data_IF_320265722191
#
_entry.id   IF_320265722191
#
_cell.length_a   1.000
_cell.length_b   1.000
_cell.length_c   1.000
_cell.angle_alpha   90.00
_cell.angle_beta   90.00
_cell.angle_gamma   90.00
#
_symmetry.space_group_name_H-M   'P 1'
#
loop_
_entity.id
_entity.type
_entity.pdbx_description
1 polymer ?
#
# COMPACT_ATOMS: atom_id res chain seq x y z
N UNK A 1 0.70 -9.30 -3.37
CA UNK A 1 0.75 -8.90 -5.19
C UNK A 1 -0.10 -8.06 -5.52
N UNK A 2 -1.52 -7.86 -5.37
CA UNK A 2 -2.83 -6.83 -5.96
C UNK A 2 -1.99 -5.56 -5.49
N UNK A 3 -1.82 -5.42 -4.15
CA UNK A 3 -1.75 -4.24 -3.45
C UNK A 3 -0.40 -3.39 -3.68
N UNK A 4 0.62 -4.18 -4.25
CA UNK A 4 1.92 -3.36 -4.99
C UNK A 4 1.16 -3.39 -6.74
N UNK A 5 0.31 -3.98 -7.42
CA UNK A 5 -0.01 -3.39 -8.90
C UNK A 5 -1.05 -2.74 -8.56
N UNK A 6 -2.29 -2.04 -7.84
CA UNK A 6 -2.89 -1.43 -7.62
C UNK A 6 -2.16 -0.26 -7.29
N UNK A 7 -1.27 -0.03 -5.93
CA UNK A 7 -0.11 1.48 -6.38
C UNK A 7 0.90 1.53 -7.11
N UNK A 8 1.26 0.67 -8.16
CA UNK A 8 2.04 0.88 -9.21
C UNK A 8 0.50 1.46 -10.36
N UNK A 9 -0.24 1.14 -10.14
CA UNK A 9 -1.49 1.41 -11.66
C UNK A 9 -1.71 2.65 -11.20
N UNK A 10 -1.76 3.30 -10.04
CA UNK A 10 -2.34 4.26 -9.67
C UNK A 10 -1.67 5.32 -9.64
N UNK A 11 -0.27 5.22 -9.39
CA UNK A 11 1.15 6.39 -9.77
C UNK A 11 0.85 6.12 -11.27
N UNK A 12 0.78 5.15 -11.98
CA UNK A 12 0.83 5.26 -13.35
C UNK A 12 -0.20 6.46 -14.17
N UNK A 13 -1.43 6.20 -13.47
CA UNK A 13 -1.88 6.79 -13.68
C UNK A 13 -2.07 8.55 -13.41
N UNK A 14 -1.96 8.64 -12.00
CA UNK A 14 -1.38 10.37 -11.77
C UNK A 14 -1.06 10.86 -12.85
N UNK A 15 0.13 10.21 -12.93
CA UNK A 15 1.56 10.87 -14.38
C UNK A 15 0.65 10.84 -15.29
N UNK A 16 0.65 10.04 -15.89
CA UNK A 16 -0.10 9.66 -17.20
C UNK A 16 -1.30 10.83 -17.25
N UNK A 17 -1.97 10.88 -16.05
CA UNK A 17 -2.76 12.19 -15.96
C UNK A 17 -2.56 13.70 -16.21
N UNK A 18 -1.47 13.71 -15.20
CA UNK A 18 -0.81 15.19 -15.37
C UNK A 18 -0.09 15.24 -16.41
N UNK A 19 0.84 14.52 -16.91
CA UNK A 19 1.19 14.93 -18.42
C UNK A 19 0.35 15.60 -19.76
N UNK A 20 -0.91 14.35 -19.65
CA UNK A 20 -1.80 15.01 -20.94
C UNK A 20 -2.17 16.46 -20.47
N UNK A 21 -2.64 16.70 -18.81
CA UNK A 21 -3.18 18.01 -18.83
C UNK A 21 -1.90 18.95 -19.17
N UNK A 22 -0.89 18.83 -18.90
CA UNK A 22 0.26 19.52 -19.07
C UNK A 22 0.51 19.78 -21.28
N UNK A 23 0.08 18.25 -21.38
CA UNK A 23 0.51 18.25 -22.83
C UNK A 23 -0.60 19.33 -23.60
N UNK A 24 -1.97 19.13 -22.58
CA UNK A 24 -3.18 20.40 -23.04
C UNK A 24 -2.85 21.53 -23.55
N UNK A 25 -2.16 21.76 -22.34
CA UNK A 25 -1.18 23.38 -22.25
C UNK A 25 -0.25 23.69 -23.46
N UNK A 26 0.52 22.71 -22.96
CA UNK A 26 1.03 22.86 -24.25
C UNK A 26 1.11 23.09 -25.80
N UNK A 27 0.03 22.58 -26.07
CA UNK A 27 -0.64 22.17 -27.37
C UNK A 27 -1.49 23.85 -27.86
N UNK A 28 -1.78 24.54 -26.65
CA UNK A 28 -1.99 26.05 -26.86
C UNK A 28 -1.05 26.90 -27.77
N UNK A 29 0.48 26.17 -27.17
CA UNK A 29 1.81 27.22 -27.29
C UNK A 29 2.19 26.69 -28.35
N UNK A 30 2.19 25.56 -28.73
CA UNK A 30 2.85 24.19 -29.82
C UNK A 30 1.87 23.38 -30.77
N UNK A 31 1.56 24.04 -31.39
CA UNK A 31 0.31 23.40 -32.28
C UNK A 31 1.39 22.89 -33.40
N UNK A 32 2.17 21.51 -33.13
CA UNK A 32 2.38 20.87 -34.41
C UNK A 32 1.56 19.27 -34.48
N UNK A 33 2.27 18.62 -35.61
CA UNK A 33 1.88 17.18 -35.49
C UNK A 33 2.33 16.36 -34.45
N UNK A 34 3.47 16.52 -33.84
CA UNK A 34 4.40 15.44 -32.66
C UNK A 34 3.48 15.86 -31.62
N UNK A 35 3.80 17.14 -30.99
CA UNK A 35 2.41 17.31 -29.76
C UNK A 35 0.95 16.84 -29.71
N UNK A 36 0.32 16.43 -31.31
CA UNK A 36 -0.56 16.36 -31.31
C UNK A 36 -0.63 14.53 -31.10
N UNK A 37 0.01 14.68 -32.08
CA UNK A 37 0.39 12.53 -31.67
C UNK A 37 0.48 12.51 -30.57
N UNK A 38 1.75 12.94 -29.43
CA UNK A 38 1.59 12.51 -28.41
C UNK A 38 0.97 12.30 -27.55
N UNK A 39 0.19 13.66 -27.43
CA UNK A 39 -0.81 13.79 -26.55
C UNK A 39 -1.93 12.80 -26.78
N UNK A 40 -2.57 12.54 -28.43
CA UNK A 40 -3.35 11.01 -28.37
C UNK A 40 -2.64 9.96 -27.84
N UNK A 41 -2.05 9.86 -28.19
CA UNK A 41 -1.27 8.73 -28.11
C UNK A 41 -1.52 8.40 -26.39
N UNK A 42 -0.60 9.61 -25.56
CA UNK A 42 -0.77 9.36 -23.93
C UNK A 42 -1.65 9.52 -23.78
N UNK A 43 -3.02 10.02 -24.20
CA UNK A 43 -4.45 10.51 -23.51
C UNK A 43 -5.22 8.93 -24.03
N UNK A 44 -5.08 8.65 -25.02
CA UNK A 44 -5.31 6.81 -24.79
C UNK A 44 -4.93 6.01 -23.67
N UNK A 45 -3.47 5.67 -23.23
CA UNK A 45 -2.93 5.18 -22.34
C UNK A 45 -3.24 5.66 -21.19
N UNK A 46 -3.46 6.64 -20.68
CA UNK A 46 -4.11 7.17 -19.34
C UNK A 46 -5.52 6.28 -19.13
N UNK A 47 -6.15 6.51 -20.74
CA UNK A 47 -7.75 6.48 -20.22
C UNK A 47 -8.42 4.45 -20.45
N UNK A 48 -7.00 3.86 -21.02
CA UNK A 48 -7.05 2.65 -20.84
C UNK A 48 -6.91 2.11 -19.18
N UNK A 49 -5.52 2.52 -19.09
CA UNK A 49 -5.55 2.51 -17.65
C UNK A 49 -6.07 2.69 -16.46
N UNK A 50 -6.98 4.12 -16.62
CA UNK A 50 -8.00 4.13 -15.94
C UNK A 50 -9.10 3.22 -15.58
N UNK A 51 -9.56 2.31 -16.96
CA UNK A 51 -10.29 1.30 -17.30
C UNK A 51 -10.10 -0.19 -16.70
N UNK A 52 -8.74 0.05 -16.65
CA UNK A 52 -8.17 -1.67 -16.18
C UNK A 52 -7.93 -1.23 -14.61
N UNK A 53 -7.67 -0.22 -14.24
CA UNK A 53 -7.89 -0.15 -12.78
C UNK A 53 -9.29 -0.03 -11.90
N UNK A 54 -10.15 0.57 -12.54
CA UNK A 54 -11.73 0.39 -12.47
C UNK A 54 -12.00 -1.54 -12.45
N UNK A 55 -11.90 -1.85 -13.01
CA UNK A 55 -11.93 -3.35 -13.07
C UNK A 55 -11.40 -4.30 -12.03
N UNK A 56 -10.08 -3.86 -12.06
CA UNK A 56 -8.82 -4.48 -11.04
C UNK A 56 -9.20 -4.28 -9.90
N UNK A 57 -9.81 -2.93 -9.62
CA UNK A 57 -10.15 -2.35 -7.73
C UNK A 57 -11.75 -3.31 -7.87
N UNK A 58 -12.32 -2.70 -8.54
CA UNK A 58 -14.21 -3.15 -8.32
C UNK A 58 -14.62 -4.57 -8.36
N UNK A 59 -13.53 -5.93 -8.80
CA UNK A 59 -13.27 -6.98 -8.93
C UNK A 59 -13.06 -7.81 -7.27
N UNK A 60 -12.08 -7.12 -6.94
CA UNK A 60 -10.89 -7.33 -5.71
C UNK A 60 -11.83 -7.16 -4.43
N UNK A 61 -12.28 -8.62 -4.01
CA UNK A 61 -13.32 -8.25 -3.01
C UNK A 61 -12.11 -8.26 -1.56
N UNK A 62 -11.19 -7.83 -1.81
CA UNK A 62 -10.15 -7.75 -0.77
C UNK A 62 -9.64 -6.36 -0.84
N UNK A 63 -10.06 -5.31 -1.47
CA UNK A 63 -9.48 -4.28 -1.90
C UNK A 63 -9.70 -3.33 -0.79
N UNK A 64 -9.01 -1.71 -0.49
CA UNK A 64 -8.81 -1.64 0.67
C UNK A 64 -10.60 -0.47 0.20
N UNK A 65 -11.04 -0.44 1.07
CA UNK A 65 -11.90 0.62 1.53
C UNK A 65 -11.88 2.00 0.41
N UNK A 66 -11.00 2.73 0.64
CA UNK A 66 -10.61 3.91 0.27
C UNK A 66 -10.19 3.77 -1.49
N UNK A 67 -9.79 2.38 -1.29
CA UNK A 67 -9.43 2.06 -3.01
C UNK A 67 -10.32 2.01 -3.65
N UNK A 68 -11.43 1.18 -3.31
CA UNK A 68 -12.80 0.99 -3.98
C UNK A 68 -13.68 2.53 -4.21
N UNK A 69 -13.38 3.11 -3.37
CA UNK A 69 -13.75 4.71 -3.56
C UNK A 69 -13.08 5.07 -4.98
N UNK A 70 -11.66 5.16 -4.90
CA UNK A 70 -10.96 5.40 -6.00
C UNK A 70 -11.66 5.16 -7.18
N UNK A 71 -11.51 3.92 -7.28
CA UNK A 71 -12.31 2.86 -8.46
C UNK A 71 -13.68 3.59 -8.62
N UNK A 72 -14.43 4.02 -8.05
CA UNK A 72 -15.87 4.20 -8.44
C UNK A 72 -15.45 5.78 -9.42
N UNK A 73 -14.87 6.74 -8.39
CA UNK A 73 -14.77 7.88 -9.33
C UNK A 73 -13.55 7.72 -10.52
N UNK A 74 -12.49 7.10 -10.53
CA UNK A 74 -11.98 6.80 -11.86
C UNK A 74 -12.78 6.14 -12.97
N UNK A 75 -13.50 5.06 -12.59
CA UNK A 75 -14.87 4.36 -14.06
C UNK A 75 -15.92 6.09 -13.82
N UNK A 76 -16.35 7.18 -12.99
CA UNK A 76 -16.86 8.00 -13.63
C UNK A 76 -16.24 8.94 -14.25
N UNK A 77 -14.87 9.45 -14.20
CA UNK A 77 -14.03 9.98 -15.03
C UNK A 77 -13.68 9.02 -16.38
N UNK A 78 -13.98 7.97 -16.59
CA UNK A 78 -13.19 7.03 -17.56
C UNK A 78 -14.63 7.34 -18.43
N UNK A 79 -15.99 7.26 -17.98
CA UNK A 79 -16.94 7.58 -18.75
C UNK A 79 -17.21 8.79 -19.46
N UNK A 80 -17.11 10.18 -18.29
CA UNK A 80 -17.02 11.22 -18.80
C UNK A 80 -16.04 11.66 -20.17
N UNK A 81 -14.71 11.18 -19.73
CA UNK A 81 -13.55 11.03 -20.61
C UNK A 81 -13.69 10.15 -22.51
N UNK A 82 -14.75 9.26 -22.22
CA UNK A 82 -14.54 8.27 -23.18
C UNK A 82 -15.48 8.87 -24.53
N UNK A 83 -15.78 10.08 -24.39
CA UNK A 83 -16.25 10.66 -25.93
C UNK A 83 -14.96 11.37 -26.55
N UNK A 84 -14.04 11.72 -26.10
CA UNK A 84 -12.58 12.42 -26.55
C UNK A 84 -11.72 11.40 -26.59
N UNK A 85 -11.97 10.22 -26.17
CA UNK A 85 -11.27 8.56 -26.06
C UNK A 85 -11.68 7.97 -27.33
N UNK A 86 -13.02 8.20 -28.05
CA UNK A 86 -13.82 7.33 -29.10
C UNK A 86 -13.31 8.25 -30.29
N UNK A 87 -13.65 9.28 -30.32
CA UNK A 87 -13.26 10.25 -30.98
C UNK A 87 -11.84 10.37 -31.78
N UNK A 88 -10.76 10.34 -30.47
CA UNK A 88 -9.38 9.90 -31.33
C UNK A 88 -9.36 8.41 -31.62
N UNK A 89 -9.93 7.88 -30.76
CA UNK A 89 -9.60 6.16 -31.75
C UNK A 89 -10.24 6.36 -32.62
N UNK A 90 -11.48 6.38 -33.35
CA UNK A 90 -11.60 6.97 -34.49
C UNK A 90 -10.74 7.52 -35.48
N UNK A 91 -10.01 8.16 -35.26
CA UNK A 91 -8.54 8.56 -36.48
C UNK A 91 -7.84 7.25 -36.48
N UNK A 92 -7.73 6.14 -35.95
CA UNK A 92 -6.64 4.97 -36.03
C UNK A 92 -7.58 4.28 -36.48
N UNK A 93 -8.55 3.87 -36.18
CA UNK A 93 -9.72 2.41 -36.58
C UNK A 93 -10.81 3.47 -37.35
N UNK A 94 -10.21 3.04 -38.63
CA UNK A 94 -11.54 3.32 -39.92
C UNK A 94 -12.83 3.08 -39.47
N UNK A 95 -13.02 1.67 -39.30
CA UNK A 95 -14.31 1.12 -38.87
C UNK A 95 -15.20 2.33 -38.16
N UNK A 96 -14.10 2.97 -37.26
CA UNK A 96 -15.45 3.74 -36.10
C UNK A 96 -15.83 5.23 -36.49
N UNK A 97 -16.94 5.26 -36.62
CA UNK A 97 -17.48 6.61 -37.28
C UNK A 97 -16.71 8.01 -36.41
N UNK A 98 -16.69 8.88 -37.75
CA UNK A 98 -15.20 9.96 -37.38
C UNK A 98 -16.14 10.74 -36.43
N UNK A 99 -17.88 10.95 -36.74
CA UNK A 99 -18.59 11.71 -36.43
C UNK A 99 -19.72 11.09 -35.19
N UNK A 100 -19.83 11.46 -34.03
CA UNK A 100 -20.29 11.65 -32.47
C UNK A 100 -21.16 12.45 -32.50
N UNK A 101 -22.49 12.08 -32.66
CA UNK A 101 -23.15 13.45 -32.14
C UNK A 101 -23.97 13.33 -31.26
N UNK A 102 -23.15 14.01 -30.15
CA UNK A 102 -23.76 14.13 -28.81
C UNK A 102 -25.15 15.11 -28.57
N UNK A 103 -25.98 14.51 -28.59
CA UNK A 103 -27.29 14.95 -28.36
C UNK A 103 -27.46 16.22 -27.61
N UNK A 104 -26.92 16.24 -25.97
CA UNK A 104 -26.94 16.96 -25.27
C UNK A 104 -25.98 17.83 -24.96
N UNK A 105 -26.35 19.52 -25.68
CA UNK A 105 -25.92 20.67 -25.91
C UNK A 105 -25.16 21.21 -24.55
N UNK A 106 -25.06 21.05 -23.25
CA UNK A 106 -24.81 20.85 -22.14
C UNK A 106 -23.35 20.07 -22.04
N UNK A 107 -23.72 19.21 -22.25
CA UNK A 107 -22.40 17.96 -22.18
C UNK A 107 -21.35 18.95 -23.60
N UNK A 108 -21.43 19.72 -24.67
CA UNK A 108 -21.15 19.86 -26.06
C UNK A 108 -20.58 21.83 -25.68
N UNK A 109 -21.13 22.25 -24.68
CA UNK A 109 -20.58 23.72 -24.30
C UNK A 109 -19.83 23.37 -22.82
N UNK A 110 -19.79 22.45 -22.53
CA UNK A 110 -19.00 22.54 -21.20
C UNK A 110 -18.05 21.47 -21.14
N UNK A 111 -17.88 20.57 -21.88
CA UNK A 111 -16.56 19.64 -23.03
C UNK A 111 -15.32 19.71 -22.24
N UNK A 112 -15.21 21.05 -22.66
CA UNK A 112 -13.25 21.48 -22.33
C UNK A 112 -13.17 21.49 -20.81
N UNK A 113 -14.21 22.01 -19.52
CA UNK A 113 -13.75 21.62 -18.52
C UNK A 113 -14.47 20.96 -17.74
N UNK A 114 -15.53 19.68 -18.36
CA UNK A 114 -15.43 18.62 -17.87
C UNK A 114 -13.77 17.84 -18.04
N UNK A 115 -13.37 17.58 -19.61
CA UNK A 115 -12.11 17.31 -19.84
C UNK A 115 -11.35 17.45 -18.31
N UNK A 116 -10.91 18.84 -18.29
CA UNK A 116 -9.72 19.06 -17.19
C UNK A 116 -9.76 18.90 -15.99
N UNK A 117 -11.87 19.09 -15.20
CA UNK A 117 -11.62 18.56 -13.93
C UNK A 117 -11.57 17.24 -14.16
N UNK A 118 -11.99 15.92 -14.96
CA UNK A 118 -11.41 14.58 -14.93
C UNK A 118 -10.38 14.62 -14.77
N UNK A 119 -9.69 14.61 -15.28
CA UNK A 119 -8.27 14.46 -14.87
C UNK A 119 -7.24 15.48 -14.06
N UNK A 120 -7.67 16.71 -12.81
CA UNK A 120 -7.15 16.72 -12.07
C UNK A 120 -7.55 15.87 -11.07
N UNK A 121 -8.73 15.53 -10.74
CA UNK A 121 -9.74 15.54 -9.56
C UNK A 121 -8.81 13.56 -9.65
N UNK A 122 -8.78 12.93 -10.95
CA UNK A 122 -8.22 11.57 -10.96
C UNK A 122 -6.55 11.66 -10.93
N UNK A 123 -6.23 12.70 -11.10
CA UNK A 123 -4.65 12.98 -10.29
C UNK A 123 -4.55 12.65 -9.28
N UNK A 124 -5.21 13.95 -8.28
CA UNK A 124 -5.03 14.00 -6.94
C UNK A 124 -5.64 12.41 -6.48
N UNK A 125 -6.99 12.09 -6.88
CA UNK A 125 -6.99 10.50 -6.00
C UNK A 125 -6.07 9.38 -5.89
N UNK A 126 -5.77 9.38 -6.71
CA UNK A 126 -4.57 8.57 -7.51
C UNK A 126 -3.54 8.61 -7.09
N UNK A 127 -3.29 9.81 -6.57
CA UNK A 127 -1.80 10.54 -5.42
C UNK A 127 -2.34 9.99 -4.42
N UNK A 128 -3.35 9.99 -3.54
CA UNK A 128 -3.52 10.24 -2.28
C UNK A 128 -3.94 8.58 -2.21
N UNK A 129 -4.56 7.38 -3.17
CA UNK A 129 -4.54 5.89 -3.07
C UNK A 129 -3.01 5.75 -3.25
N UNK A 130 -2.08 6.26 -4.22
CA UNK A 130 -0.43 6.02 -4.30
C UNK A 130 0.18 5.90 -2.69
N UNK A 131 -0.53 7.01 -2.11
CA UNK A 131 0.62 7.04 -0.61
C UNK A 131 -0.27 6.15 0.35
N UNK A 132 -1.14 6.12 0.26
CA UNK A 132 -2.13 5.19 0.92
C UNK A 132 -1.88 4.23 0.84
N UNK A 133 -1.29 3.40 -0.32
CA UNK A 133 -1.15 2.24 -0.49
C UNK A 133 0.14 1.76 -0.23
N UNK A 134 1.16 2.65 0.47
CA UNK A 134 2.48 2.85 0.45
C UNK A 134 3.26 1.69 2.16
N UNK A 135 3.52 0.69 1.67
CA UNK A 135 3.64 -0.37 2.80
C UNK A 135 4.75 0.00 3.85
N UNK A 136 5.21 1.25 3.69
CA UNK A 136 6.42 1.68 4.71
C UNK A 136 5.06 2.54 6.04
N UNK A 137 4.43 3.37 5.49
CA UNK A 137 3.29 3.99 6.17
C UNK A 137 2.70 3.03 6.99
N UNK A 138 2.41 1.80 6.47
CA UNK A 138 0.94 0.59 7.93
C UNK A 138 2.11 0.26 8.74
N UNK A 139 3.46 0.38 8.45
CA UNK A 139 4.53 0.01 9.43
C UNK A 139 4.42 0.75 10.43
N UNK A 140 4.98 2.27 9.92
CA UNK A 140 4.57 3.57 11.27
C UNK A 140 3.45 3.76 11.47
N UNK A 141 1.87 3.55 11.29
CA UNK A 141 0.75 2.97 11.93
C UNK A 141 0.40 2.21 13.08
N UNK A 142 1.43 1.09 12.79
CA UNK A 142 1.44 -0.23 13.45
C UNK A 142 2.17 -0.27 14.64
N UNK A 143 3.17 0.65 14.40
CA UNK A 143 4.19 0.85 15.12
C UNK A 143 3.97 2.24 16.37
N UNK A 144 3.33 3.45 15.98
CA UNK A 144 2.67 4.07 16.74
C UNK A 144 1.57 3.54 17.88
N UNK A 145 0.65 2.80 17.11
CA UNK A 145 -0.33 1.74 17.89
C UNK A 145 -0.45 1.37 19.46
N UNK A 146 0.91 0.30 19.26
CA UNK A 146 1.48 -0.27 20.54
C UNK A 146 2.52 -0.39 20.89
N UNK A 147 2.97 -0.71 22.59
CA UNK A 147 2.68 -0.74 22.70
C UNK A 147 3.16 0.13 24.29
N UNK A 148 2.04 0.98 24.79
CA UNK A 148 2.06 0.75 26.44
C UNK A 148 1.20 0.12 26.90
N UNK A 149 1.48 -1.34 27.54
CA UNK A 149 1.16 -2.20 28.41
C UNK A 149 0.98 -3.45 27.61
N UNK A 150 2.32 -3.93 27.63
CA UNK A 150 1.72 -5.65 27.95
C UNK A 150 3.42 -6.52 27.82
N UNK A 151 3.13 -6.59 29.32
CA UNK A 151 3.86 -7.73 29.85
C UNK A 151 4.17 -8.95 29.21
N UNK A 152 5.94 -9.75 28.89
CA UNK A 152 6.12 -10.09 27.56
C UNK A 152 5.18 -11.60 28.03
N UNK A 153 4.78 -12.10 26.61
CA UNK A 153 3.81 -12.82 26.59
C UNK A 153 4.56 -13.47 24.56
N UNK A 154 5.69 -14.52 25.26
CA UNK A 154 5.83 -14.66 23.73
C UNK A 154 4.78 -16.58 23.62
N UNK A 155 4.55 -15.89 22.51
CA UNK A 155 3.60 -17.28 21.64
C UNK A 155 3.61 -17.69 20.33
N UNK A 156 5.05 -17.62 19.89
CA UNK A 156 4.97 -18.68 18.75
C UNK A 156 3.80 -19.31 18.58
N UNK A 157 3.02 -19.46 17.66
CA UNK A 157 2.00 -20.50 17.32
C UNK A 157 2.29 -20.70 15.67
N UNK A 158 3.26 -20.91 14.81
CA UNK A 158 2.99 -21.75 13.54
C UNK A 158 2.08 -22.66 13.54
N UNK A 159 1.71 -22.72 12.13
CA UNK A 159 0.46 -23.55 11.28
C UNK A 159 0.55 -24.73 11.90
N UNK A 160 -0.62 -25.20 12.71
CA UNK A 160 -0.97 -26.64 12.43
C UNK A 160 -1.03 -27.51 11.59
N UNK A 161 -0.60 -28.43 11.21
CA UNK A 161 -0.93 -29.37 10.32
C UNK A 161 0.30 -30.50 9.95
N UNK A 162 0.27 -31.49 10.80
CA UNK A 162 0.34 -33.03 10.61
C UNK A 162 1.89 -33.73 10.84
N UNK A 163 1.32 -34.60 11.87
CA UNK A 163 2.01 -35.52 11.97
C UNK A 163 3.69 -35.72 12.63
N UNK A 164 3.98 -36.67 13.71
CA UNK A 164 4.63 -37.32 14.13
C UNK A 164 5.92 -37.23 14.73
N UNK A 165 6.76 -36.99 15.66
CA UNK A 165 7.57 -36.99 16.40
C UNK A 165 7.67 -38.14 18.19
N UNK A 166 8.36 -38.46 18.53
CA UNK A 166 8.73 -39.21 19.42
C UNK A 166 9.33 -38.66 20.42
N UNK A 167 8.97 -38.40 21.72
CA UNK A 167 9.51 -37.59 22.75
C UNK A 167 11.08 -38.63 23.29
N UNK A 168 12.19 -37.95 22.93
CA UNK A 168 13.45 -38.75 23.96
C UNK A 168 13.78 -37.71 24.99
N UNK A 169 13.87 -38.19 25.93
CA UNK A 169 13.85 -38.08 27.39
C UNK A 169 15.69 -37.66 27.22
N UNK A 170 15.72 -36.64 27.37
CA UNK A 170 17.17 -36.64 27.61
C UNK A 170 17.89 -35.79 29.05
N UNK A 171 18.04 -37.07 29.97
CA UNK A 171 19.16 -36.72 31.12
C UNK A 171 20.33 -35.56 31.05
N UNK A 172 19.73 -34.29 31.80
CA UNK A 172 21.02 -33.64 31.83
C UNK A 172 21.97 -34.18 33.04
N UNK A 173 23.44 -34.46 32.85
CA UNK A 173 24.17 -34.55 33.58
C UNK A 173 24.74 -33.83 34.52
N UNK A 174 24.86 -34.25 35.56
CA UNK A 174 25.09 -33.63 36.95
C UNK A 174 26.38 -32.70 36.79
N UNK A 175 27.12 -32.90 36.07
CA UNK A 175 28.20 -31.42 35.51
C UNK A 175 27.27 -29.98 35.10
N UNK A 176 26.31 -29.88 34.24
CA UNK A 176 25.75 -28.94 34.26
C UNK A 176 24.55 -28.33 35.13
N UNK A 177 24.52 -29.15 36.10
CA UNK A 177 23.75 -28.72 37.62
C UNK A 177 25.17 -27.76 38.35
N UNK A 178 26.22 -28.76 38.16
CA UNK A 178 26.97 -27.78 39.24
C UNK A 178 27.51 -26.39 38.50
N UNK A 179 27.24 -26.19 37.39
CA UNK A 179 27.95 -24.69 36.56
C UNK A 179 26.85 -23.73 37.22
N UNK A 180 25.30 -24.10 37.16
CA UNK A 180 24.08 -23.36 37.58
C UNK A 180 24.13 -22.73 39.05
N UNK A 181 24.82 -23.85 39.71
CA UNK A 181 24.57 -23.59 41.28
C UNK A 181 25.92 -23.23 42.03
N UNK A 182 26.99 -22.51 40.64
CA UNK A 182 28.43 -21.89 40.95
C UNK A 182 27.89 -20.35 41.63
N UNK A 183 27.11 -19.74 41.31
CA UNK A 183 26.51 -18.22 41.62
C UNK A 183 26.19 -18.41 43.15
N UNK A 184 25.66 -19.90 44.12
CA UNK A 184 24.88 -19.67 45.03
C UNK A 184 25.73 -20.29 46.34
N UNK A 185 27.16 -20.22 45.68
CA UNK A 185 28.06 -20.35 46.73
C UNK A 185 29.05 -19.54 47.53
N UNK A 186 29.01 -18.26 46.34
CA UNK A 186 29.94 -17.42 46.50
C UNK A 186 29.05 -16.15 47.39
N UNK A 187 27.94 -16.40 47.78
CA UNK A 187 27.10 -15.18 48.63
C UNK A 187 26.90 -15.98 50.49
N UNK A 188 27.49 -17.57 50.23
CA UNK A 188 27.15 -18.30 51.90
C UNK A 188 28.17 -17.38 52.65
N UNK A 189 29.91 -17.71 51.93
CA UNK A 189 30.50 -17.64 52.79
C UNK A 189 30.82 -16.02 53.26
N UNK A 190 30.32 -14.81 52.62
CA UNK A 190 30.66 -13.54 53.30
C UNK A 190 28.93 -13.66 54.48
N UNK A 191 28.51 -14.32 54.57
CA UNK A 191 27.17 -14.32 55.44
C UNK A 191 27.80 -15.50 56.86
N UNK A 192 28.59 -16.58 56.87
CA UNK A 192 29.13 -17.08 57.75
C UNK A 192 30.00 -16.45 58.66
N UNK A 193 30.56 -15.73 58.14
CA UNK A 193 31.59 -15.19 58.80
C UNK A 193 31.44 -13.78 59.52
N UNK A 194 30.69 -13.35 58.86
CA UNK A 194 29.88 -12.14 59.91
C UNK A 194 29.16 -12.74 60.73
N UNK A 195 28.23 -14.02 61.20
CA UNK A 195 28.28 -14.25 62.56
C UNK A 195 28.54 -15.12 63.70
N UNK A 196 30.02 -15.38 63.53
CA UNK A 196 30.67 -15.72 64.47
C UNK A 196 31.51 -15.01 65.55
N UNK A 197 31.51 -13.72 65.22
CA UNK A 197 32.04 -12.38 66.01
C UNK A 197 31.28 -12.22 67.01
N UNK A 198 29.74 -12.35 66.81
CA UNK A 198 29.07 -11.88 67.91
C UNK A 198 28.15 -12.54 68.97
N UNK A 199 28.71 -14.09 68.88
CA UNK A 199 28.20 -14.86 70.11
C UNK A 199 29.25 -15.87 70.93
N UNK A 200 30.10 -14.39 71.33
CA UNK A 200 31.24 -15.14 72.46
C UNK A 200 31.36 -14.48 73.95
N UNK A 201 30.33 -12.99 74.03
CA UNK A 201 30.10 -12.46 75.06
C UNK A 201 28.81 -12.52 75.99
N UNK A 202 28.01 -13.60 76.51
CA UNK A 202 27.05 -13.08 77.06
C UNK A 202 26.49 -14.44 78.10
N UNK A 203 27.44 -15.43 78.43
CA UNK A 203 27.18 -16.57 80.19
C UNK A 203 28.49 -16.45 80.75
N UNK A 204 28.40 -15.62 81.85
CA UNK A 204 29.05 -15.86 83.25
C UNK A 204 30.08 -14.70 83.37
#
# INVERSE_FOLDING_TARGET
MLKTTERNLSFIIAITSILVFALTLAGVFMNNSLTGLLWNGLFLISWLMMLVFGLVVLFDGKALHFSIFVGFITALAFMCLSAHAILILARFIPQLPARIILPNTYLLKYNQMIFYTALIIVYFIHIINYIKLNPQRKLEEQIEKDPKDSEEVITENKEDETSEALVEERELSEKDLSILNSHLAQDNDLLLENNKEDKQDLTN
#
